data_IF_374808923325
#
_entry.id   IF_374808923325
#
_cell.length_a   1.000
_cell.length_b   1.000
_cell.length_c   1.000
_cell.angle_alpha   90.00
_cell.angle_beta   90.00
_cell.angle_gamma   90.00
#
_symmetry.space_group_name_H-M   'P 1'
#
loop_
_entity.id
_entity.type
_entity.pdbx_description
1 polymer ?
#
# COMPACT_ATOMS: atom_id res chain seq x y z
N UNK A 1 8.32 -5.77 -29.74
CA UNK A 1 7.14 -6.77 -28.93
C UNK A 1 6.73 -5.07 -28.31
N UNK A 2 5.23 -4.87 -28.40
CA UNK A 2 4.74 -3.88 -27.50
C UNK A 2 4.60 -4.06 -26.39
N UNK A 3 5.52 -3.86 -25.25
CA UNK A 3 4.74 -3.99 -23.98
C UNK A 3 3.53 -4.15 -23.58
N UNK A 4 2.80 -4.86 -22.82
CA UNK A 4 1.66 -4.32 -22.72
C UNK A 4 1.42 -3.50 -21.60
N UNK A 5 0.49 -2.43 -22.18
CA UNK A 5 -0.08 -1.22 -21.48
C UNK A 5 -0.57 -1.77 -20.12
N UNK A 6 0.27 -1.95 -19.20
CA UNK A 6 -0.31 -2.46 -17.70
C UNK A 6 -1.39 -1.18 -16.90
N UNK A 7 -2.42 -1.05 -17.76
CA UNK A 7 -3.30 0.23 -17.25
C UNK A 7 -4.18 -0.53 -15.93
N UNK A 8 -3.32 -0.85 -14.84
CA UNK A 8 -3.62 -0.77 -13.50
C UNK A 8 -5.03 0.39 -13.28
N UNK A 9 -5.98 -0.54 -12.93
CA UNK A 9 -7.30 0.77 -12.38
C UNK A 9 -7.28 0.71 -11.19
N UNK A 10 -8.11 1.06 -10.93
CA UNK A 10 -9.02 1.53 -9.00
C UNK A 10 -9.60 0.56 -9.04
N UNK A 11 -10.12 0.13 -9.49
CA UNK A 11 -10.87 -1.11 -9.42
C UNK A 11 -10.52 -2.22 -9.19
N UNK A 12 -9.51 -2.82 -10.16
CA UNK A 12 -8.66 -3.69 -10.50
C UNK A 12 -7.68 -3.48 -8.62
N UNK A 13 -7.08 -2.79 -8.89
CA UNK A 13 -6.54 -2.26 -7.79
C UNK A 13 -7.02 -2.81 -5.63
N UNK A 14 -8.52 -1.87 -6.07
CA UNK A 14 -9.36 -2.67 -5.13
C UNK A 14 -9.81 -3.64 -4.84
N UNK A 15 -9.83 -4.69 -6.40
CA UNK A 15 -9.68 -6.34 -6.09
C UNK A 15 -8.98 -7.15 -5.94
N UNK A 16 -7.94 -6.75 -5.89
CA UNK A 16 -6.32 -7.00 -5.81
C UNK A 16 -6.14 -6.86 -4.07
N UNK A 17 -6.33 -5.76 -3.35
CA UNK A 17 -6.47 -5.55 -2.14
C UNK A 17 -7.37 -5.97 -1.04
N UNK A 18 -8.51 -6.43 -1.89
CA UNK A 18 -8.84 -7.24 -0.66
C UNK A 18 -8.88 -8.47 -1.18
N UNK A 19 -8.38 -9.21 -1.86
CA UNK A 19 -7.86 -10.53 -2.29
C UNK A 19 -6.94 -10.53 -1.67
N UNK A 20 -5.76 -9.94 -1.73
CA UNK A 20 -4.71 -10.40 -1.08
C UNK A 20 -4.99 -9.68 1.03
N UNK A 21 -5.64 -9.20 1.18
CA UNK A 21 -6.07 -8.66 3.00
C UNK A 21 -6.80 -9.76 3.38
N UNK A 22 -7.87 -10.43 2.24
CA UNK A 22 -8.47 -11.91 2.66
C UNK A 22 -7.75 -12.87 3.12
N UNK A 23 -6.24 -13.02 2.19
CA UNK A 23 -5.24 -14.29 2.84
C UNK A 23 -4.77 -14.29 4.47
N UNK A 24 -5.12 -15.75 4.68
CA UNK A 24 -4.37 -15.90 6.04
C UNK A 24 -2.84 -15.27 6.77
N UNK A 25 -2.88 -14.25 7.29
CA UNK A 25 -1.93 -13.67 8.25
C UNK A 25 -1.67 -12.44 7.18
N UNK A 26 -2.45 -12.08 6.46
CA UNK A 26 -1.80 -10.99 5.81
C UNK A 26 -2.69 -9.51 6.82
N UNK A 27 -3.48 -9.44 7.29
CA UNK A 27 -4.42 -8.48 7.95
C UNK A 27 -3.50 -8.21 9.01
N UNK A 28 -2.97 -9.38 9.91
CA UNK A 28 -2.38 -9.00 11.28
C UNK A 28 -1.00 -8.50 10.75
N UNK A 29 -0.32 -9.14 9.69
CA UNK A 29 1.19 -8.66 9.10
C UNK A 29 1.14 -7.01 9.33
N UNK A 30 0.02 -6.45 8.17
CA UNK A 30 -0.71 -5.28 7.70
C UNK A 30 -0.66 -4.08 8.62
N UNK A 31 -1.34 -4.73 9.73
CA UNK A 31 -1.69 -4.20 11.33
C UNK A 31 -0.61 -3.63 11.88
N UNK A 32 0.47 -4.46 11.94
CA UNK A 32 1.91 -4.59 12.25
C UNK A 32 2.74 -4.03 12.07
N UNK A 33 2.97 -4.07 10.74
CA UNK A 33 3.39 -2.78 9.99
C UNK A 33 2.80 -1.41 10.09
N UNK A 34 1.73 -1.50 10.03
CA UNK A 34 0.89 0.12 10.44
C UNK A 34 1.03 0.49 11.94
N UNK A 35 1.12 -0.61 12.82
CA UNK A 35 0.88 0.24 14.49
C UNK A 35 2.64 0.60 14.71
N UNK A 36 3.55 -0.69 14.24
CA UNK A 36 4.87 -0.78 15.29
C UNK A 36 5.55 0.14 14.30
N UNK A 37 5.41 -0.41 12.88
CA UNK A 37 6.63 0.39 11.77
C UNK A 37 6.30 1.54 11.00
N UNK A 38 4.69 2.25 11.35
CA UNK A 38 4.27 3.43 10.77
C UNK A 38 4.33 3.41 8.87
N UNK A 39 4.30 2.08 8.51
CA UNK A 39 4.28 1.65 7.13
C UNK A 39 2.75 1.74 6.85
N UNK A 40 2.55 2.83 5.44
CA UNK A 40 1.62 2.85 5.02
C UNK A 40 0.82 1.29 4.36
N UNK A 41 -0.32 0.68 4.91
CA UNK A 41 -1.04 -0.18 4.41
C UNK A 41 -1.26 -0.53 3.01
N UNK A 42 -2.17 0.82 1.87
CA UNK A 42 -2.32 0.66 0.53
C UNK A 42 -0.87 0.90 -0.22
N UNK A 43 -0.13 1.40 0.75
CA UNK A 43 1.24 1.90 -0.51
C UNK A 43 2.01 0.18 -0.59
N UNK A 44 1.93 -0.65 0.62
CA UNK A 44 2.40 -1.79 0.64
C UNK A 44 1.50 -2.85 -0.16
N UNK A 45 0.06 -2.62 -0.22
CA UNK A 45 -0.56 -3.22 -0.96
C UNK A 45 -0.18 -3.15 -2.58
N UNK A 46 0.18 -2.02 -2.82
CA UNK A 46 0.06 -1.96 -3.85
C UNK A 46 1.97 -1.92 -4.73
N UNK A 47 2.71 -2.11 -3.74
CA UNK A 47 4.07 -2.52 -3.89
C UNK A 47 4.01 -4.14 -3.58
N UNK A 48 2.83 -4.68 -3.02
CA UNK A 48 2.84 -6.48 -3.72
C UNK A 48 2.62 -6.37 -4.86
N UNK A 49 0.96 -5.90 -5.27
CA UNK A 49 0.81 -5.81 -6.73
C UNK A 49 1.74 -5.60 -7.77
N UNK A 50 2.73 -4.52 -7.66
CA UNK A 50 3.77 -4.35 -8.49
C UNK A 50 5.04 -5.89 -8.46
N UNK A 51 5.19 -6.45 -7.02
CA UNK A 51 6.17 -7.58 -7.53
C UNK A 51 5.46 -8.59 -7.99
N UNK A 52 4.35 -8.89 -7.72
CA UNK A 52 3.69 -10.26 -8.28
C UNK A 52 3.39 -9.98 -10.08
N UNK A 53 3.36 -8.34 -10.53
CA UNK A 53 3.47 -8.31 -12.06
C UNK A 53 4.34 -8.34 -12.30
N UNK A 54 5.46 -8.58 -12.11
CA UNK A 54 6.76 -8.25 -12.19
C UNK A 54 7.04 -6.91 -12.48
N UNK A 55 6.01 -6.08 -12.11
CA UNK A 55 6.47 -4.71 -12.40
C UNK A 55 7.39 -3.66 -11.53
N UNK A 56 8.39 -3.37 -12.21
CA UNK A 56 9.45 -2.06 -11.40
C UNK A 56 9.20 -0.62 -11.48
N UNK A 57 8.60 -0.11 -10.50
CA UNK A 57 8.08 1.57 -10.00
C UNK A 57 9.72 2.06 -10.17
N UNK A 58 9.70 3.30 -11.00
CA UNK A 58 10.92 3.94 -11.51
C UNK A 58 10.80 4.81 -10.27
N UNK A 59 11.72 5.20 -9.72
CA UNK A 59 12.75 6.27 -8.38
C UNK A 59 11.40 7.46 -8.45
N UNK A 60 10.89 7.41 -9.96
CA UNK A 60 9.99 9.22 -9.58
C UNK A 60 8.21 8.79 -9.49
N UNK A 61 8.42 7.45 -10.03
CA UNK A 61 7.14 6.89 -9.71
C UNK A 61 6.71 6.33 -8.10
N UNK A 62 7.89 5.89 -7.60
CA UNK A 62 8.01 5.75 -5.95
C UNK A 62 7.77 7.19 -5.24
N UNK A 63 8.56 8.34 -6.06
CA UNK A 63 8.29 9.36 -4.88
C UNK A 63 7.21 10.31 -5.47
N UNK A 64 6.50 10.34 -6.18
CA UNK A 64 5.15 10.55 -6.71
C UNK A 64 3.79 9.52 -5.35
N UNK A 65 3.98 8.48 -5.57
CA UNK A 65 3.60 7.70 -4.48
C UNK A 65 3.76 8.07 -2.92
N UNK A 66 4.50 8.36 -2.72
CA UNK A 66 4.71 8.82 -1.56
C UNK A 66 4.36 10.16 -1.29
N UNK A 67 3.85 10.75 -1.75
CA UNK A 67 3.91 12.54 -1.78
C UNK A 67 2.22 12.10 -1.91
N UNK A 68 1.93 11.24 -2.52
CA UNK A 68 0.04 10.88 -2.46
C UNK A 68 0.23 10.19 -0.92
N UNK A 69 0.52 9.78 -0.70
CA UNK A 69 0.90 8.95 0.88
C UNK A 69 0.80 10.65 1.89
N UNK A 70 1.34 11.25 1.76
CA UNK A 70 1.60 12.08 2.64
C UNK A 70 0.82 13.31 2.39
N UNK A 71 -0.09 13.26 1.29
CA UNK A 71 -1.69 14.40 1.74
C UNK A 71 -2.13 14.12 2.16
N UNK A 72 -2.60 12.64 1.94
CA UNK A 72 -3.88 11.98 2.67
C UNK A 72 -3.56 11.44 3.84
N UNK A 73 -2.74 10.64 3.79
CA UNK A 73 -2.03 9.60 5.22
C UNK A 73 -2.66 10.81 6.64
N UNK A 74 -2.61 11.87 6.87
CA UNK A 74 -2.90 13.04 8.21
C UNK A 74 -4.19 12.72 8.55
N UNK A 75 -5.38 12.40 6.91
CA UNK A 75 -6.66 12.77 7.21
C UNK A 75 -6.83 11.45 8.11
N UNK A 76 -6.58 10.28 7.54
CA UNK A 76 -6.70 8.68 7.72
C UNK A 76 -6.40 8.49 9.38
N UNK A 77 -5.29 9.21 9.65
CA UNK A 77 -4.87 9.18 11.03
C UNK A 77 -6.07 9.72 12.07
N UNK A 78 -5.82 10.98 11.55
CA UNK A 78 -7.25 11.85 12.33
C UNK A 78 -8.49 11.07 12.48
N UNK A 79 -8.91 10.47 11.50
CA UNK A 79 -10.00 9.43 11.45
C UNK A 79 -10.19 8.18 12.61
N UNK A 80 -8.76 7.82 12.25
CA UNK A 80 -8.72 6.75 13.15
C UNK A 80 -8.61 7.09 14.70
N UNK A 81 -7.90 7.93 15.16
CA UNK A 81 -7.73 8.85 16.11
C UNK A 81 -9.52 9.01 16.68
N UNK A 82 -10.28 9.64 16.02
CA UNK A 82 -11.59 10.02 16.67
C UNK A 82 -12.33 8.51 16.64
N UNK A 83 -12.22 7.77 15.45
CA UNK A 83 -12.77 6.48 15.39
C UNK A 83 -12.61 5.54 16.96
N UNK A 84 -11.27 5.78 17.12
CA UNK A 84 -10.47 5.15 18.63
C UNK A 84 -11.37 5.64 20.00
N UNK A 85 -11.45 6.94 20.12
CA UNK A 85 -12.19 7.04 21.20
C UNK A 85 -13.91 7.29 20.92
N UNK A 86 -14.70 6.88 20.10
CA UNK A 86 -16.03 6.56 19.29
C UNK A 86 -16.31 5.27 20.05
N UNK A 87 -15.28 4.25 20.38
CA UNK A 87 -15.38 3.08 20.14
C UNK A 87 -17.27 2.29 20.64
N UNK A 88 -17.43 3.45 21.60
CA UNK A 88 -19.06 2.41 22.18
C UNK A 88 -19.70 3.65 22.06
N UNK A 89 -19.76 4.71 20.72
CA UNK A 89 -20.66 5.62 20.55
C UNK A 89 -21.59 5.19 19.03
N UNK A 90 -22.92 5.77 19.07
CA UNK A 90 -23.43 5.73 18.11
C UNK A 90 -22.73 6.12 16.46
N UNK A 91 -21.83 6.82 16.76
CA UNK A 91 -20.86 7.34 15.47
C UNK A 91 -20.29 6.41 15.06
N UNK A 92 -19.75 5.24 16.03
CA UNK A 92 -18.97 4.48 15.29
C UNK A 92 -18.89 3.98 13.52
N UNK A 93 -19.80 3.62 13.36
CA UNK A 93 -19.82 3.18 11.78
C UNK A 93 -19.38 4.31 11.41
N UNK A 94 -20.33 5.37 11.13
CA UNK A 94 -19.72 6.47 10.68
C UNK A 94 -18.83 7.30 10.07
N UNK A 95 -17.35 7.12 11.52
CA UNK A 95 -16.45 7.66 11.39
C UNK A 95 -15.69 6.66 10.89
N UNK A 96 -16.18 5.29 10.66
CA UNK A 96 -15.13 4.16 10.23
C UNK A 96 -15.85 4.37 8.64
N UNK A 97 -16.44 4.70 7.97
CA UNK A 97 -16.94 4.39 6.70
C UNK A 97 -16.33 5.68 5.80
N UNK A 98 -16.05 7.07 6.93
CA UNK A 98 -15.53 8.00 6.05
C UNK A 98 -13.57 7.92 6.06
N UNK A 99 -13.21 7.02 7.42
CA UNK A 99 -11.84 6.43 7.41
C UNK A 99 -11.55 5.27 6.00
N UNK A 100 -12.83 4.85 5.76
CA UNK A 100 -12.61 4.25 4.44
C UNK A 100 -12.62 4.66 3.24
N UNK A 101 -13.53 5.77 3.01
CA UNK A 101 -13.31 6.58 2.00
C UNK A 101 -12.06 6.92 1.43
N UNK A 102 -11.76 7.81 2.96
CA UNK A 102 -9.80 8.54 2.40
C UNK A 102 -8.90 7.28 2.08
N UNK A 103 -9.24 5.75 2.70
CA UNK A 103 -8.52 4.60 2.22
C UNK A 103 -8.86 4.34 0.54
N UNK A 104 -9.77 4.40 0.20
CA UNK A 104 -9.83 4.49 -1.55
C UNK A 104 -9.42 5.59 -1.78
N UNK A 105 -9.46 6.86 -1.59
CA UNK A 105 -9.28 7.77 -2.34
C UNK A 105 -6.94 7.94 -2.07
N UNK A 106 -6.81 7.31 -1.25
CA UNK A 106 -5.36 7.01 -0.97
C UNK A 106 -5.08 6.33 -2.40
N UNK A 107 -5.54 4.86 -2.36
CA UNK A 107 -5.71 4.20 -3.37
C UNK A 107 -6.14 4.30 -4.87
N UNK A 108 -6.71 5.41 -5.04
CA UNK A 108 -6.91 6.06 -6.19
C UNK A 108 -5.80 6.84 -6.40
N UNK A 109 -5.36 7.81 -5.56
CA UNK A 109 -4.12 8.47 -6.17
C UNK A 109 -2.59 7.71 -6.11
N UNK A 110 -2.42 6.51 -5.45
CA UNK A 110 -1.23 5.90 -5.79
C UNK A 110 -1.58 5.18 -7.12
N UNK A 111 -2.57 4.61 -7.72
CA UNK A 111 -3.07 3.65 -8.87
C UNK A 111 -2.22 5.20 -9.98
N UNK A 112 -3.01 6.16 -9.26
CA UNK A 112 -2.98 7.66 -10.93
C UNK A 112 -1.50 7.28 -10.67
N UNK A 113 -0.39 7.95 -9.48
CA UNK A 113 0.56 8.03 -9.71
C UNK A 113 1.42 7.43 -10.30
N UNK A 114 1.38 5.81 -10.18
CA UNK A 114 1.82 4.44 -11.20
C UNK A 114 1.68 4.55 -12.15
N UNK A 115 0.73 5.07 -12.58
CA UNK A 115 0.05 5.05 -14.18
C UNK A 115 0.70 6.34 -14.40
N UNK A 116 0.91 7.30 -14.38
CA UNK A 116 1.66 8.35 -14.53
C UNK A 116 3.11 8.02 -15.13
N UNK A 117 3.37 6.95 -14.88
CA UNK A 117 5.13 6.82 -14.89
C UNK A 117 5.21 5.39 -15.68
N UNK A 118 4.38 5.00 -16.05
CA UNK A 118 3.95 3.34 -16.49
C UNK A 118 4.84 3.10 -17.82
N UNK A 119 5.75 4.16 -18.33
CA UNK A 119 6.54 3.80 -19.59
C UNK A 119 7.89 4.16 -18.73
N UNK A 120 8.55 4.31 -17.28
CA UNK A 120 9.54 4.57 -16.58
C UNK A 120 9.61 3.42 -16.05
N UNK A 121 10.29 2.57 -16.15
CA UNK A 121 10.67 1.19 -15.20
C UNK A 121 12.20 1.33 -15.04
N UNK A 122 12.53 1.19 -13.70
CA UNK A 122 13.88 0.73 -13.29
C UNK A 122 13.85 -0.55 -13.52
N UNK A 123 15.34 -0.74 -13.42
CA UNK A 123 16.31 -2.13 -13.28
C UNK A 123 16.94 -2.02 -11.59
N UNK A 124 16.34 -3.18 -11.20
CA UNK A 124 16.41 -3.75 -9.97
C UNK A 124 17.16 -5.30 -9.87
N UNK A 125 18.20 -5.15 -9.53
CA UNK A 125 19.20 -6.75 -9.58
C UNK A 125 18.42 -7.27 -8.34
N UNK A 126 18.00 -6.75 -7.50
CA UNK A 126 17.36 -7.60 -6.47
C UNK A 126 16.45 -8.36 -6.83
N UNK A 127 16.70 -9.65 -6.81
CA UNK A 127 15.84 -10.75 -7.12
C UNK A 127 14.52 -11.36 -6.21
N UNK A 128 15.03 -10.66 -4.54
CA UNK A 128 14.27 -11.60 -3.37
C UNK A 128 13.25 -10.71 -3.15
N UNK A 129 11.77 -11.30 -3.07
CA UNK A 129 10.70 -9.97 -2.98
C UNK A 129 10.53 -9.67 -2.17
N UNK A 130 11.15 -9.86 -0.81
CA UNK A 130 11.31 -9.45 0.53
C UNK A 130 11.83 -8.09 0.25
N UNK A 131 13.24 -8.48 0.16
CA UNK A 131 14.33 -7.40 -0.16
C UNK A 131 13.98 -6.25 -1.03
N UNK A 132 13.30 -6.69 -2.49
CA UNK A 132 12.69 -5.72 -3.07
C UNK A 132 11.43 -4.96 -2.17
N UNK A 133 10.34 -5.52 -1.63
CA UNK A 133 9.48 -4.75 -1.25
C UNK A 133 9.98 -3.69 0.13
N UNK A 134 10.97 -3.91 0.97
CA UNK A 134 11.77 -3.53 1.71
C UNK A 134 12.33 -2.55 0.98
N UNK A 135 13.12 -2.37 -0.04
CA UNK A 135 14.03 -1.11 -0.77
C UNK A 135 12.93 -0.33 -1.21
N UNK A 136 11.45 -1.11 -1.80
CA UNK A 136 10.41 0.30 -2.37
C UNK A 136 10.10 0.53 -0.73
N UNK A 137 9.50 0.07 0.19
CA UNK A 137 9.19 0.88 1.71
C UNK A 137 10.33 1.69 2.48
N UNK A 138 11.59 1.37 1.81
CA UNK A 138 12.67 2.19 2.58
C UNK A 138 12.84 1.68 3.78
N UNK A 139 12.81 0.40 4.04
CA UNK A 139 12.66 0.17 5.34
C UNK A 139 14.20 -1.06 5.20
N UNK A 140 14.97 -1.03 6.41
CA UNK A 140 16.00 -2.16 6.62
C UNK A 140 15.19 -4.03 6.71
N UNK A 141 15.71 -4.46 6.03
CA UNK A 141 15.32 -6.15 6.01
C UNK A 141 15.60 -6.14 7.43
N UNK A 142 15.42 -6.73 8.42
CA UNK A 142 15.59 -7.69 10.15
C UNK A 142 15.24 -8.17 10.38
N UNK A 143 14.91 -9.14 11.26
CA UNK A 143 13.98 -10.16 11.45
C UNK A 143 13.00 -10.20 12.10
N UNK A 144 12.84 -8.93 12.56
CA UNK A 144 11.68 -8.43 13.87
C UNK A 144 10.37 -7.70 12.19
N UNK A 145 10.63 -7.63 11.46
CA UNK A 145 10.14 -6.68 10.33
C UNK A 145 9.63 -7.90 8.86
N UNK A 146 11.17 -8.76 9.04
CA UNK A 146 11.00 -9.59 8.12
C UNK A 146 9.51 -10.72 7.62
N UNK A 147 9.30 -10.94 8.75
CA UNK A 147 8.10 -11.95 8.78
C UNK A 147 7.04 -10.88 8.47
N UNK A 148 6.58 -9.95 8.94
CA UNK A 148 5.23 -9.09 8.21
C UNK A 148 5.57 -9.11 6.63
N UNK A 149 6.93 -8.58 6.22
CA UNK A 149 7.17 -8.19 4.66
C UNK A 149 6.88 -10.02 3.87
N UNK A 150 7.09 -10.62 4.56
CA UNK A 150 6.86 -12.01 3.60
C UNK A 150 5.61 -12.55 3.78
N UNK A 151 4.93 -12.29 4.95
CA UNK A 151 3.17 -12.72 4.94
C UNK A 151 2.66 -11.69 4.25
N UNK A 152 2.77 -10.78 3.36
CA UNK A 152 1.80 -9.80 2.50
C UNK A 152 2.46 -9.95 1.18
N UNK A 153 3.74 -10.65 1.03
CA UNK A 153 3.61 -10.82 -0.27
C UNK A 153 2.97 -12.12 -0.54
#
# INVERSE_FOLDING_TARGET
MQKPSMMLTPEDFWQFSVSRYGKPGVADACLTLQDQFGINVNLVLLYCWCIEHNYQPSSAAREAMQDAVAQINPAIELHRQKRRLAKSSPNYEAMKQAELELEAEQQRALVAALCFFESETETTDINDPIERLAHYLHVATQPDINPYLQAVL
#
